data_IF_749237204854
#
_entry.id   IF_749237204854
#
_cell.length_a   1.000
_cell.length_b   1.000
_cell.length_c   1.000
_cell.angle_alpha   90.00
_cell.angle_beta   90.00
_cell.angle_gamma   90.00
#
_symmetry.space_group_name_H-M   'P 1'
#
loop_
_entity.id
_entity.type
_entity.pdbx_description
1 polymer ?
#
# COMPACT_ATOMS: atom_id res chain seq x y z
N UNK A 1 8.74 -52.89 37.24
CA UNK A 1 9.57 -52.20 37.11
C UNK A 1 9.98 -51.71 35.65
N UNK A 2 9.88 -52.93 34.55
CA UNK A 2 10.07 -52.62 33.09
C UNK A 2 8.70 -51.90 32.48
N UNK A 3 8.02 -52.07 32.83
CA UNK A 3 6.62 -51.82 32.74
C UNK A 3 6.29 -50.04 32.85
N UNK A 4 6.90 -49.89 34.07
CA UNK A 4 6.86 -48.16 34.35
C UNK A 4 7.83 -47.49 33.14
N UNK A 5 8.91 -48.24 32.92
CA UNK A 5 9.91 -47.62 32.01
C UNK A 5 9.39 -47.34 30.71
N UNK A 6 8.62 -48.60 30.39
CA UNK A 6 8.26 -48.51 28.49
C UNK A 6 6.87 -47.13 28.99
N UNK A 7 6.10 -47.51 30.16
CA UNK A 7 5.08 -46.40 29.98
C UNK A 7 5.71 -44.98 29.84
N UNK A 8 6.49 -44.66 30.72
CA UNK A 8 7.44 -43.41 30.84
C UNK A 8 8.04 -43.12 29.57
N UNK A 9 8.65 -43.75 28.55
CA UNK A 9 9.20 -43.58 27.26
C UNK A 9 7.98 -42.86 26.17
N UNK A 10 6.53 -44.05 26.26
CA UNK A 10 5.75 -43.57 24.92
C UNK A 10 4.90 -42.85 25.96
N UNK A 11 4.62 -41.72 27.46
CA UNK A 11 4.17 -41.06 27.15
C UNK A 11 4.74 -39.35 26.86
N UNK A 12 6.58 -39.92 27.38
CA UNK A 12 7.64 -38.42 26.95
C UNK A 12 7.58 -38.47 25.77
N UNK A 13 7.33 -39.50 24.49
CA UNK A 13 7.36 -39.31 22.93
C UNK A 13 6.13 -38.48 22.51
N UNK A 14 4.86 -38.94 23.03
CA UNK A 14 3.56 -38.49 23.07
C UNK A 14 3.44 -36.92 23.51
N UNK A 15 4.05 -36.63 24.28
CA UNK A 15 4.32 -35.13 24.86
C UNK A 15 4.94 -34.40 24.14
N UNK A 16 5.95 -34.96 23.62
CA UNK A 16 7.26 -33.91 22.71
C UNK A 16 6.45 -33.59 21.44
N UNK A 17 5.55 -34.97 20.94
CA UNK A 17 4.90 -34.48 19.23
C UNK A 17 3.69 -33.78 19.38
N UNK A 18 3.54 -33.70 20.68
CA UNK A 18 2.21 -32.66 20.97
C UNK A 18 2.97 -31.29 21.24
N UNK A 19 4.03 -30.94 22.06
CA UNK A 19 4.43 -30.54 21.64
C UNK A 19 4.91 -29.16 20.37
N UNK A 20 5.23 -30.17 19.46
CA UNK A 20 5.84 -30.39 18.31
C UNK A 20 4.39 -29.52 17.47
N UNK A 21 3.58 -29.95 17.74
CA UNK A 21 2.27 -30.31 17.11
C UNK A 21 1.47 -28.60 17.08
N UNK A 22 1.84 -28.18 18.47
CA UNK A 22 1.47 -26.97 19.04
C UNK A 22 1.80 -25.51 18.37
N UNK A 23 3.65 -25.76 18.15
CA UNK A 23 4.52 -25.01 17.94
C UNK A 23 4.26 -24.52 16.36
N UNK A 24 4.04 -25.68 15.60
CA UNK A 24 3.19 -25.60 14.25
C UNK A 24 1.96 -25.02 14.13
N UNK A 25 1.23 -25.42 15.03
CA UNK A 25 -0.49 -24.39 15.04
C UNK A 25 -0.34 -23.24 15.41
N UNK A 26 0.50 -22.72 16.31
CA UNK A 26 0.86 -21.54 16.96
C UNK A 26 1.71 -20.82 15.79
N UNK A 27 2.88 -21.32 14.84
CA UNK A 27 3.29 -20.70 13.78
C UNK A 27 2.49 -20.15 12.33
N UNK A 28 1.85 -21.63 12.14
CA UNK A 28 0.46 -21.30 11.27
C UNK A 28 -0.56 -20.26 11.82
N UNK A 29 -0.97 -19.94 12.96
CA UNK A 29 -2.61 -19.09 13.26
C UNK A 29 -1.51 -17.84 13.23
N UNK A 30 -0.44 -17.59 13.75
CA UNK A 30 0.03 -16.33 13.33
C UNK A 30 -0.12 -16.01 11.99
N UNK A 31 0.56 -16.43 10.99
CA UNK A 31 0.52 -16.34 9.54
C UNK A 31 -0.43 -15.83 8.95
N UNK A 32 -1.45 -16.04 9.39
CA UNK A 32 -3.57 -16.06 8.90
C UNK A 32 -3.83 -15.24 9.51
N UNK A 33 -3.53 -14.72 11.25
CA UNK A 33 -3.72 -14.32 11.25
C UNK A 33 -3.11 -12.48 10.90
N UNK A 34 -1.57 -12.20 10.63
CA UNK A 34 -0.70 -11.55 9.96
C UNK A 34 -1.74 -10.95 8.80
N UNK A 35 -2.01 -12.20 7.84
CA UNK A 35 -2.41 -11.98 6.50
C UNK A 35 -3.76 -11.14 6.68
N UNK A 36 -5.03 -11.72 7.60
CA UNK A 36 -5.84 -11.28 7.65
C UNK A 36 -6.26 -9.71 8.24
N UNK A 37 -5.27 -9.51 9.11
CA UNK A 37 -5.65 -7.90 9.64
C UNK A 37 -4.56 -6.85 8.53
N UNK A 38 -3.97 -7.54 7.54
CA UNK A 38 -3.29 -6.99 6.53
C UNK A 38 -4.08 -6.68 5.21
N UNK A 39 -5.16 -7.27 5.00
CA UNK A 39 -6.84 -7.72 4.47
C UNK A 39 -7.66 -6.12 4.87
N UNK A 40 -7.73 -6.41 5.91
CA UNK A 40 -8.72 -4.95 6.49
C UNK A 40 -8.00 -3.95 6.76
N UNK A 41 -6.85 -3.89 7.03
CA UNK A 41 -5.91 -2.35 6.56
C UNK A 41 -5.68 -2.18 5.16
N UNK A 42 -5.70 -2.65 4.21
CA UNK A 42 -5.72 -2.29 2.86
C UNK A 42 -6.63 -2.29 2.11
N UNK A 43 -7.92 -2.72 2.81
CA UNK A 43 -9.57 -2.18 2.14
C UNK A 43 -9.64 -1.00 2.96
N UNK A 44 -9.62 -0.83 3.97
CA UNK A 44 -9.60 0.43 4.48
C UNK A 44 -8.74 1.88 4.10
N UNK A 45 -7.66 1.73 3.57
CA UNK A 45 -6.31 3.04 3.02
C UNK A 45 -7.42 2.31 1.64
N UNK A 46 -7.68 1.63 1.11
CA UNK A 46 -8.31 1.60 -0.34
C UNK A 46 -9.34 2.64 -0.80
N UNK A 47 -10.55 2.39 0.41
CA UNK A 47 -11.79 2.67 0.63
C UNK A 47 -11.18 4.32 0.79
N UNK A 48 -10.14 5.26 1.50
CA UNK A 48 -10.00 6.01 2.26
C UNK A 48 -9.20 6.69 0.98
N UNK A 49 -8.70 6.11 0.45
CA UNK A 49 -8.22 6.59 -1.29
C UNK A 49 -9.24 7.02 -2.11
N UNK A 50 -10.58 5.80 -2.32
CA UNK A 50 -11.50 6.20 -3.07
C UNK A 50 -12.42 7.11 -2.58
N UNK A 51 -12.40 6.90 -1.47
CA UNK A 51 -13.27 8.00 -1.17
C UNK A 51 -12.62 9.90 -1.36
N UNK A 52 -11.26 9.85 -1.27
CA UNK A 52 -10.83 11.21 -1.10
C UNK A 52 -10.55 11.39 -3.55
N UNK A 53 -10.64 10.32 -3.42
CA UNK A 53 -10.55 10.64 -5.50
C UNK A 53 -11.93 11.14 -5.54
N UNK A 54 -13.52 10.47 -5.02
CA UNK A 54 -14.80 10.74 -5.11
C UNK A 54 -15.18 12.37 -4.86
N UNK A 55 -14.41 12.76 -3.88
CA UNK A 55 -14.55 14.26 -3.10
C UNK A 55 -13.49 15.05 -3.95
N UNK A 56 -12.24 15.06 -4.38
CA UNK A 56 -11.34 15.85 -4.99
C UNK A 56 -11.82 16.22 -6.47
N UNK A 57 -11.29 17.32 -6.97
CA UNK A 57 -11.68 18.25 -7.78
C UNK A 57 -10.00 18.27 -8.67
N UNK A 58 -10.05 18.60 -9.81
CA UNK A 58 -8.48 19.03 -10.78
C UNK A 58 -7.54 17.93 -10.46
N UNK A 59 -7.68 17.26 -10.44
CA UNK A 59 -6.51 15.97 -10.85
C UNK A 59 -5.48 16.06 -11.54
N UNK A 60 -4.40 15.52 -11.54
CA UNK A 60 -3.01 15.74 -11.58
C UNK A 60 -2.51 14.34 -11.40
N UNK A 61 -0.87 14.01 -11.89
CA UNK A 61 -0.46 15.19 -13.23
C UNK A 61 -1.39 14.09 -14.73
N UNK A 62 -1.69 15.07 -15.78
CA UNK A 62 -1.90 15.02 -17.01
C UNK A 62 -0.99 13.95 -17.99
N UNK A 63 -1.61 13.39 -18.45
CA UNK A 63 -1.12 12.84 -19.91
C UNK A 63 -0.73 14.68 -20.77
N UNK A 64 0.08 14.16 -21.82
CA UNK A 64 0.23 15.35 -22.64
C UNK A 64 -1.06 15.86 -23.75
N UNK A 65 -1.20 14.76 -24.58
CA UNK A 65 -2.65 14.81 -25.07
C UNK A 65 -3.48 13.72 -24.37
N UNK A 66 -4.27 14.28 -23.84
CA UNK A 66 -5.84 13.69 -23.76
C UNK A 66 -6.67 12.58 -24.82
N UNK A 67 -6.43 12.82 -25.60
CA UNK A 67 -7.05 12.68 -27.04
C UNK A 67 -6.33 11.34 -27.74
N UNK A 68 -5.37 11.74 -27.25
CA UNK A 68 -4.47 10.50 -27.76
C UNK A 68 -4.53 8.97 -26.81
N UNK A 69 -4.96 7.69 -27.55
CA UNK A 69 -5.37 6.73 -26.52
C UNK A 69 -4.12 5.78 -26.46
N UNK A 70 -2.85 6.14 -26.82
CA UNK A 70 -1.49 5.64 -26.42
C UNK A 70 -1.23 6.28 -24.82
N UNK A 71 -1.51 7.75 -24.69
CA UNK A 71 -1.19 8.41 -23.36
C UNK A 71 -2.59 8.42 -22.41
N UNK A 72 -3.94 8.06 -22.54
CA UNK A 72 -4.93 8.12 -22.22
C UNK A 72 -5.78 6.96 -22.07
N UNK A 73 -5.52 6.06 -20.91
CA UNK A 73 -5.53 6.02 -20.21
C UNK A 73 -3.94 6.10 -19.61
N UNK A 74 -3.44 7.01 -18.42
CA UNK A 74 -2.34 6.76 -17.99
C UNK A 74 -1.67 6.88 -16.77
N UNK A 75 -0.64 5.75 -16.76
CA UNK A 75 0.00 5.24 -15.61
C UNK A 75 0.72 5.88 -14.69
N UNK A 76 0.59 6.08 -13.59
CA UNK A 76 1.48 7.07 -12.74
C UNK A 76 1.46 6.85 -11.18
N UNK A 77 2.52 6.78 -10.46
CA UNK A 77 2.99 6.05 -9.23
C UNK A 77 2.35 7.16 -7.88
N UNK A 78 2.28 8.38 -8.67
CA UNK A 78 1.05 9.22 -7.62
C UNK A 78 0.12 9.71 -8.11
N UNK A 79 -1.20 10.14 -7.55
CA UNK A 79 -2.48 11.08 -7.66
C UNK A 79 -2.10 12.37 -7.23
N UNK A 80 -2.65 13.09 -7.58
CA UNK A 80 -2.64 14.54 -7.08
C UNK A 80 -4.14 15.52 -7.03
N UNK A 81 -4.15 16.19 -6.51
CA UNK A 81 -5.74 16.65 -6.13
C UNK A 81 -6.10 17.54 -5.68
N UNK A 82 -6.92 18.66 -5.92
CA UNK A 82 -7.32 19.82 -4.92
C UNK A 82 -8.84 18.71 -4.01
N UNK A 83 -8.40 18.92 -2.75
CA UNK A 83 -9.21 18.48 -1.68
C UNK A 83 -10.25 19.14 -0.94
N UNK A 84 -9.83 20.80 -1.49
CA UNK A 84 -10.78 21.69 -0.65
C UNK A 84 -10.14 22.89 -1.12
N UNK A 85 -11.14 23.75 -1.91
CA UNK A 85 -11.11 24.92 -2.30
C UNK A 85 -12.20 26.34 -1.24
N UNK A 86 -11.44 26.96 -1.11
CA UNK A 86 -12.71 28.34 -0.56
C UNK A 86 -12.07 29.54 -1.21
N UNK A 87 -12.10 30.04 -2.34
CA UNK A 87 -12.03 31.17 -3.08
C UNK A 87 -12.19 32.47 -2.16
N UNK A 88 -13.20 32.61 -1.10
CA UNK A 88 -13.74 33.64 -0.73
C UNK A 88 -12.77 34.04 0.55
N UNK A 89 -12.19 33.22 1.32
CA UNK A 89 -11.14 33.01 1.93
C UNK A 89 -9.51 32.91 1.70
N UNK A 90 -9.38 32.54 -0.14
CA UNK A 90 -8.16 32.18 -0.51
C UNK A 90 -7.27 31.02 0.12
N UNK A 91 -8.04 29.88 0.73
CA UNK A 91 -7.74 28.30 1.07
C UNK A 91 -7.50 27.65 -0.35
N UNK A 92 -6.91 27.07 -0.15
CA UNK A 92 -6.39 25.67 -1.17
C UNK A 92 -5.80 24.49 -0.52
N UNK A 93 -6.61 23.86 -0.74
CA UNK A 93 -5.86 22.29 -0.35
C UNK A 93 -5.73 21.43 -1.38
N UNK A 94 -4.07 20.83 -1.30
CA UNK A 94 -3.80 20.20 -2.49
C UNK A 94 -3.17 18.62 -1.37
N UNK A 95 -4.04 17.82 -2.23
CA UNK A 95 -3.73 16.08 -1.76
C UNK A 95 -2.99 15.53 -2.57
N UNK A 96 -1.85 14.91 -1.99
CA UNK A 96 -0.92 14.48 -2.96
C UNK A 96 -0.51 12.70 -1.91
N UNK A 97 -1.11 11.46 -2.95
CA UNK A 97 -1.03 10.61 -2.48
C UNK A 97 0.41 9.59 -3.62
N UNK A 98 1.42 9.06 -2.79
CA UNK A 98 2.44 8.75 -3.48
C UNK A 98 2.97 7.93 -2.64
N UNK A 99 4.32 7.05 -3.13
CA UNK A 99 4.96 6.09 -2.44
C UNK A 99 5.97 6.25 -2.89
N UNK A 100 7.04 6.34 -1.15
CA UNK A 100 8.65 6.63 -0.80
C UNK A 100 9.38 5.42 -0.39
N UNK A 101 10.52 5.38 -0.44
CA UNK A 101 11.16 4.56 0.07
C UNK A 101 10.89 5.12 1.84
N UNK A 102 11.43 3.72 2.53
CA UNK A 102 11.17 3.30 3.68
C UNK A 102 12.09 4.75 4.38
N UNK A 103 11.90 5.12 5.71
CA UNK A 103 12.92 5.87 6.29
C UNK A 103 12.48 6.04 7.72
N UNK A 104 13.23 7.09 8.76
CA UNK A 104 12.65 6.54 9.68
C UNK A 104 11.45 8.18 10.30
N UNK A 105 10.30 7.60 10.52
CA UNK A 105 9.24 8.52 11.08
C UNK A 105 9.09 8.60 12.74
N UNK A 106 8.67 9.82 13.15
CA UNK A 106 8.13 9.82 14.43
C UNK A 106 6.21 9.83 14.38
N UNK A 107 6.35 8.65 15.15
CA UNK A 107 4.93 8.50 15.13
C UNK A 107 4.55 8.77 16.68
N UNK A 108 3.89 9.73 17.10
CA UNK A 108 3.40 9.66 18.56
C UNK A 108 4.62 10.04 19.18
N UNK A 109 5.88 11.03 18.72
CA UNK A 109 6.43 11.19 19.12
C UNK A 109 7.97 10.17 19.30
N UNK A 110 7.62 9.27 19.13
CA UNK A 110 8.67 7.67 19.02
C UNK A 110 9.35 7.69 17.88
N UNK A 111 10.24 7.56 17.30
CA UNK A 111 11.12 7.20 16.21
C UNK A 111 10.74 5.70 15.71
N UNK A 112 9.91 5.67 14.86
CA UNK A 112 9.51 4.20 14.32
C UNK A 112 9.99 4.04 13.03
N UNK A 113 10.94 2.52 12.75
CA UNK A 113 11.50 2.33 11.21
C UNK A 113 10.45 1.73 10.66
N UNK A 114 9.87 2.85 9.23
CA UNK A 114 9.19 1.81 8.56
C UNK A 114 9.25 0.83 7.71
N UNK A 115 8.68 0.15 7.29
CA UNK A 115 8.65 -1.74 6.79
C UNK A 115 8.66 -1.85 5.34
N UNK A 116 9.42 -2.90 4.74
CA UNK A 116 9.13 -2.91 3.39
C UNK A 116 9.53 -2.01 2.55
N UNK A 117 9.06 -2.46 1.39
CA UNK A 117 9.74 -1.79 0.19
C UNK A 117 9.54 -0.04 -0.38
N UNK A 118 8.54 0.04 0.15
CA UNK A 118 7.60 1.30 -0.15
C UNK A 118 6.75 1.63 0.58
N UNK A 119 6.50 2.85 1.18
CA UNK A 119 5.55 3.55 2.19
C UNK A 119 4.60 4.24 1.58
N UNK A 120 3.79 4.32 1.17
CA UNK A 120 1.89 5.00 0.37
C UNK A 120 2.09 5.90 1.86
N UNK A 121 2.77 7.70 1.02
CA UNK A 121 2.34 9.01 1.71
C UNK A 121 1.44 9.20 1.69
N UNK A 122 -0.16 10.54 2.04
CA UNK A 122 -0.49 11.53 1.93
C UNK A 122 0.18 12.82 2.45
N UNK A 123 0.66 13.37 1.24
CA UNK A 123 0.83 14.63 1.66
C UNK A 123 -0.30 15.62 0.97
N UNK A 124 0.03 16.71 2.41
CA UNK A 124 -1.56 17.78 2.17
C UNK A 124 -0.80 18.88 2.36
N UNK A 125 -0.79 19.86 0.78
CA UNK A 125 -0.42 21.02 0.92
C UNK A 125 -1.59 22.18 1.16
N UNK A 126 -1.65 22.87 2.06
CA UNK A 126 -2.75 23.73 2.12
C UNK A 126 -1.76 25.69 2.44
N UNK A 127 -2.91 25.87 1.10
CA UNK A 127 -2.33 27.33 0.95
C UNK A 127 -3.30 28.37 1.77
N UNK A 128 -3.10 29.15 2.28
CA UNK A 128 -4.15 30.31 3.46
C UNK A 128 -3.31 31.65 3.10
N UNK A 129 -3.72 32.60 2.23
CA UNK A 129 -2.90 33.58 1.57
C UNK A 129 -2.14 33.38 0.99
N UNK A 130 -0.86 34.33 1.91
CA UNK A 130 0.63 34.23 1.93
C UNK A 130 1.29 32.94 3.06
N UNK A 131 0.44 32.43 3.45
CA UNK A 131 1.00 31.03 4.16
C UNK A 131 1.02 30.06 3.33
N UNK A 132 1.92 29.00 3.21
CA UNK A 132 1.87 27.68 2.97
C UNK A 132 2.11 26.42 4.34
N UNK A 133 1.45 25.78 4.58
CA UNK A 133 1.42 24.99 5.14
C UNK A 133 1.33 23.31 4.64
N UNK A 134 2.86 22.65 4.90
CA UNK A 134 3.10 21.25 4.59
C UNK A 134 2.68 19.82 5.46
N UNK A 135 1.36 18.91 4.96
CA UNK A 135 1.55 17.90 6.04
C UNK A 135 1.82 16.63 5.58
N UNK A 136 2.65 15.76 5.89
CA UNK A 136 2.91 14.85 5.19
C UNK A 136 2.64 13.28 6.47
N UNK A 137 1.78 12.67 6.29
CA UNK A 137 1.46 11.17 7.28
C UNK A 137 1.63 10.05 6.20
N UNK A 138 2.31 8.68 6.61
CA UNK A 138 2.24 7.48 6.34
C UNK A 138 1.13 7.01 6.37
N UNK A 139 0.00 6.66 5.39
CA UNK A 139 -1.01 5.62 5.01
C UNK A 139 -0.82 4.10 5.10
N UNK A 140 0.14 3.59 5.06
CA UNK A 140 0.37 2.23 4.69
C UNK A 140 2.08 2.09 4.66
N UNK A 141 2.35 1.17 5.29
CA UNK A 141 4.05 0.41 5.21
C UNK A 141 3.86 -0.90 4.01
N UNK A 142 5.11 -1.62 3.52
CA UNK A 142 4.70 -2.53 3.17
C UNK A 142 4.10 -2.76 1.71
N UNK A 143 4.34 -1.41 1.15
CA UNK A 143 4.15 -1.75 -0.44
C UNK A 143 5.12 -2.36 -1.43
N UNK A 144 4.85 -3.10 -2.46
CA UNK A 144 5.46 -3.71 -3.52
C UNK A 144 5.44 -2.84 -4.34
N UNK A 145 4.15 -2.39 -5.07
CA UNK A 145 3.88 -1.44 -5.81
C UNK A 145 2.44 -0.65 -5.58
N UNK A 146 2.43 0.10 -5.59
CA UNK A 146 0.95 1.78 -5.90
C UNK A 146 1.07 1.71 -7.38
N UNK A 147 -0.24 1.86 -8.11
CA UNK A 147 -0.12 2.34 -9.81
C UNK A 147 -1.77 3.09 -9.39
N UNK A 148 -1.48 4.38 -10.41
CA UNK A 148 -2.87 4.84 -10.32
C UNK A 148 -3.19 4.89 -11.61
N UNK A 149 -4.41 4.73 -12.29
CA UNK A 149 -4.27 4.70 -14.03
C UNK A 149 -5.67 5.32 -14.06
N UNK A 150 -5.10 6.69 -14.67
CA UNK A 150 -6.03 7.55 -14.64
C UNK A 150 -6.69 7.93 -16.07
N UNK A 151 -8.07 8.15 -16.37
CA UNK A 151 -8.79 8.46 -17.52
C UNK A 151 -9.00 9.19 -17.61
N UNK A 152 -8.54 10.54 -18.37
CA UNK A 152 -9.36 11.61 -18.02
C UNK A 152 -10.04 11.99 -19.66
N UNK A 153 -11.12 12.93 -19.92
CA UNK A 153 -11.75 13.40 -20.75
C UNK A 153 -11.05 14.62 -21.41
N UNK A 154 -11.77 14.77 -22.24
CA UNK A 154 -10.89 16.44 -23.04
C UNK A 154 -11.74 17.72 -21.90
N UNK A 155 -10.26 18.36 -21.98
CA UNK A 155 -10.92 19.43 -20.92
C UNK A 155 -10.44 19.46 -19.29
N UNK A 156 -9.17 18.72 -19.24
CA UNK A 156 -8.85 18.01 -18.72
C UNK A 156 -9.19 17.46 -17.10
N UNK A 157 -10.58 16.69 -17.23
CA UNK A 157 -11.49 16.49 -16.52
C UNK A 157 -11.47 14.81 -16.11
N UNK A 158 -10.94 14.22 -14.89
CA UNK A 158 -10.79 12.48 -14.70
C UNK A 158 -12.03 12.04 -14.84
N UNK A 159 -11.90 10.83 -15.75
CA UNK A 159 -13.00 10.21 -15.93
C UNK A 159 -13.35 9.21 -14.72
N UNK A 160 -12.25 8.48 -14.62
CA UNK A 160 -12.30 7.65 -13.80
C UNK A 160 -11.06 7.80 -13.06
N UNK A 161 -10.58 7.18 -11.45
CA UNK A 161 -9.27 6.77 -11.95
C UNK A 161 -9.23 5.18 -10.46
N UNK A 162 -8.17 4.11 -11.29
CA UNK A 162 -8.09 2.65 -10.56
C UNK A 162 -6.94 2.92 -10.21
N UNK A 163 -6.83 2.61 -9.35
CA UNK A 163 -5.88 2.31 -7.81
C UNK A 163 -5.19 0.75 -7.74
N UNK A 164 -4.37 0.29 -7.59
CA UNK A 164 -3.60 -0.89 -7.90
C UNK A 164 -2.95 -0.57 -6.88
N UNK A 165 -3.30 -1.86 -5.73
CA UNK A 165 -1.86 -1.66 -4.42
C UNK A 165 -1.94 -2.95 -4.45
N UNK A 166 -0.52 -3.03 -4.57
CA UNK A 166 -0.05 -4.38 -4.17
C UNK A 166 1.24 -4.13 -2.95
N UNK A 167 0.53 -5.05 -1.73
CA UNK A 167 1.63 -4.93 0.13
C UNK A 167 1.73 -5.97 0.24
N UNK A 168 2.47 -6.13 0.94
CA UNK A 168 2.83 -7.61 1.82
C UNK A 168 2.11 -7.31 3.20
N UNK A 169 1.92 -8.63 4.03
CA UNK A 169 1.26 -8.90 5.39
C UNK A 169 2.63 -7.96 6.13
N UNK A 170 1.91 -7.64 7.31
CA UNK A 170 2.83 -6.74 8.19
C UNK A 170 3.47 -7.36 9.24
N UNK A 171 3.59 -9.00 9.20
CA UNK A 171 4.18 -10.00 9.75
C UNK A 171 5.56 -9.80 10.42
N UNK A 172 6.25 -9.96 11.61
CA UNK A 172 7.81 -10.02 11.56
C UNK A 172 8.74 -11.39 10.62
N UNK A 173 7.57 -12.02 10.85
CA UNK A 173 8.51 -13.48 9.89
C UNK A 173 8.47 -13.31 8.33
N UNK A 174 7.71 -12.14 7.98
CA UNK A 174 7.96 -12.60 6.62
C UNK A 174 8.99 -11.35 6.18
N UNK A 175 9.48 -10.10 6.72
CA UNK A 175 10.22 -9.01 6.58
C UNK A 175 11.41 -9.70 6.76
N UNK A 176 11.97 -10.73 7.61
CA UNK A 176 13.27 -11.51 7.85
C UNK A 176 13.69 -12.51 6.30
N UNK A 177 12.11 -12.98 5.55
CA UNK A 177 12.59 -13.96 4.83
C UNK A 177 13.10 -12.98 3.48
N UNK A 178 12.39 -11.30 3.12
CA UNK A 178 12.31 -10.90 1.83
C UNK A 178 14.02 -10.09 2.32
N UNK A 179 14.74 -10.11 3.09
CA UNK A 179 15.86 -9.51 2.94
C UNK A 179 17.36 -10.71 2.49
N UNK A 180 16.90 -12.04 2.63
CA UNK A 180 17.33 -13.62 2.45
C UNK A 180 17.10 -13.64 1.13
N UNK A 181 15.61 -13.64 0.35
CA UNK A 181 15.31 -13.97 -0.95
C UNK A 181 15.44 -12.93 -1.86
N UNK A 182 16.63 -13.07 -3.26
CA UNK A 182 16.65 -11.79 -3.63
C UNK A 182 14.94 -12.14 -4.91
N UNK A 183 14.71 -10.29 -4.99
CA UNK A 183 13.51 -9.72 -5.67
C UNK A 183 13.43 -10.25 -6.72
N UNK A 184 12.21 -11.10 -7.53
CA UNK A 184 12.32 -10.65 -9.45
C UNK A 184 11.28 -9.57 -8.88
N UNK A 185 12.32 -8.41 -9.25
CA UNK A 185 11.88 -6.85 -10.37
C UNK A 185 10.87 -6.96 -11.53
N UNK A 186 9.56 -6.56 -11.82
CA UNK A 186 9.08 -6.47 -13.19
C UNK A 186 8.88 -5.12 -13.32
N UNK A 187 9.62 -4.65 -14.15
CA UNK A 187 9.24 -3.13 -14.23
C UNK A 187 7.82 -2.73 -15.36
N UNK A 188 7.11 -1.73 -14.68
CA UNK A 188 6.56 -1.29 -15.16
C UNK A 188 6.83 0.46 -15.95
N UNK A 189 7.01 0.84 -17.12
CA UNK A 189 7.13 2.37 -17.71
C UNK A 189 6.10 2.96 -16.89
N UNK A 190 5.93 4.05 -16.33
CA UNK A 190 5.09 5.01 -16.34
C UNK A 190 5.32 6.17 -17.95
N UNK A 191 3.45 6.89 -17.66
CA UNK A 191 3.59 7.59 -18.55
C UNK A 191 4.28 8.76 -18.72
N UNK A 192 5.30 9.33 -17.60
CA UNK A 192 6.29 10.14 -17.46
C UNK A 192 7.63 9.61 -18.01
N UNK A 193 7.59 7.99 -19.06
CA UNK A 193 9.08 7.41 -19.02
C UNK A 193 9.89 6.89 -17.76
N UNK A 194 9.57 7.30 -16.73
CA UNK A 194 10.18 6.49 -15.63
C UNK A 194 9.80 5.41 -15.31
N UNK A 195 10.58 4.72 -15.26
CA UNK A 195 10.26 3.08 -14.35
C UNK A 195 10.06 2.82 -13.19
N UNK A 196 9.09 1.93 -13.04
CA UNK A 196 8.50 1.61 -11.63
C UNK A 196 8.81 0.09 -11.35
N UNK A 197 9.74 -0.58 -10.62
CA UNK A 197 9.85 -1.79 -10.15
C UNK A 197 8.56 -2.61 -9.57
N UNK A 198 7.90 -2.88 -10.34
CA UNK A 198 6.89 -3.98 -9.87
C UNK A 198 7.81 -5.09 -9.48
N UNK A 199 7.97 -4.77 -8.12
CA UNK A 199 8.47 -5.91 -7.36
C UNK A 199 6.93 -6.67 -7.46
N UNK A 200 7.13 -8.38 -7.64
CA UNK A 200 6.36 -8.81 -7.79
C UNK A 200 6.66 -10.11 -7.26
N UNK A 201 6.72 -9.88 -5.86
CA UNK A 201 6.82 -11.26 -4.75
C UNK A 201 5.86 -12.01 -5.37
N UNK A 202 6.74 -12.89 -6.30
CA UNK A 202 5.95 -14.37 -6.32
C UNK A 202 7.79 -14.84 -6.26
N UNK A 203 8.21 -14.92 -4.98
CA UNK A 203 9.29 -15.78 -5.01
C UNK A 203 8.70 -17.00 -4.91
N UNK A 204 9.88 -18.35 -5.33
CA UNK A 204 9.23 -19.63 -5.33
C UNK A 204 8.94 -19.97 -3.97
N UNK A 205 9.34 -19.23 -3.04
CA UNK A 205 9.09 -19.45 -1.43
C UNK A 205 7.65 -19.21 -1.18
N UNK A 206 7.21 -18.31 -1.84
CA UNK A 206 5.59 -18.65 -1.45
C UNK A 206 5.24 -17.68 -0.77
N UNK A 207 5.70 -16.06 -0.44
CA UNK A 207 5.77 -14.82 0.62
C UNK A 207 4.45 -14.29 -0.12
N UNK A 208 3.48 -13.98 0.72
CA UNK A 208 2.10 -14.03 0.37
C UNK A 208 2.35 -12.42 0.19
N UNK A 209 1.94 -11.58 -0.86
CA UNK A 209 1.19 -10.46 -1.10
C UNK A 209 -0.46 -10.28 -1.22
N UNK A 210 -1.08 -9.43 -0.82
CA UNK A 210 -2.26 -9.06 -1.05
C UNK A 210 -2.80 -7.79 -2.25
N UNK A 211 -2.83 -7.89 -3.21
CA UNK A 211 -3.29 -7.20 -4.24
C UNK A 211 -4.74 -6.88 -4.33
N UNK A 212 -4.91 -5.19 -4.11
CA UNK A 212 -6.29 -5.06 -4.05
C UNK A 212 -6.14 -3.80 -5.45
N UNK A 213 -7.37 -3.64 -6.35
CA UNK A 213 -7.73 -3.04 -7.38
C UNK A 213 -9.07 -2.36 -7.43
N UNK A 214 -9.15 -1.28 -7.13
CA UNK A 214 -10.47 -0.53 -7.22
C UNK A 214 -10.42 0.67 -7.60
N UNK A 215 -11.99 0.85 -8.50
CA UNK A 215 -11.36 2.05 -9.24
C UNK A 215 -12.89 3.00 -8.70
N UNK A 216 -12.54 4.62 -8.87
CA UNK A 216 -13.23 5.59 -8.44
C UNK A 216 -13.75 6.27 -9.60
N UNK A 217 -14.76 7.06 -9.83
CA UNK A 217 -14.93 8.37 -10.28
C UNK A 217 -15.42 9.56 -9.16
N UNK A 218 -14.52 10.50 -9.59
CA UNK A 218 -15.43 11.98 -9.17
C UNK A 218 -16.44 11.79 -9.08
N UNK A 219 -17.25 13.33 -8.78
CA UNK A 219 -18.61 13.31 -8.40
C UNK A 219 -18.48 14.59 -9.16
N UNK A 220 -19.11 14.40 -10.26
CA UNK A 220 -19.42 15.29 -11.27
C UNK A 220 -19.73 17.20 -10.56
N UNK A 221 -19.25 17.68 -11.04
CA UNK A 221 -19.95 19.12 -10.83
C UNK A 221 -20.90 18.98 -11.21
N UNK A 222 -22.04 19.34 -11.15
CA UNK A 222 -23.54 19.54 -12.52
C UNK A 222 -23.54 21.50 -11.73
#
# INVERSE_FOLDING_TARGET
MVELLIALTISATVMSAMLVALDVMFKRYKVISDQASTHVIGRVVMHRILSMIRTGSEFGPFPADVMDSSQNPAVYDRIQFVSFDDAANNIREITTIETRVPGMVTIGGTPTLQRGPRVLWLVVDRAEGASATRTERPLMDGIVAATFNMEYEPGPRLRRATVDLTFMPQGNTVAERDAATGNLSRTTTLADGSEVDRQLLFSDAGTPVVRLISTAAPRGED
#
